data_IF_454989945407
#
_entry.id   IF_454989945407
#
_cell.length_a   1.000
_cell.length_b   1.000
_cell.length_c   1.000
_cell.angle_alpha   90.00
_cell.angle_beta   90.00
_cell.angle_gamma   90.00
#
_symmetry.space_group_name_H-M   'P 1'
#
loop_
_entity.id
_entity.type
_entity.pdbx_description
1 polymer ?
#
# COMPACT_ATOMS: atom_id res chain seq x y z
N UNK A 1 16.26 53.42 -20.41
CA UNK A 1 16.86 51.56 -20.43
C UNK A 1 17.47 51.08 -19.20
N UNK A 2 18.04 52.04 -18.55
CA UNK A 2 18.61 51.42 -16.99
C UNK A 2 17.74 51.21 -16.10
N UNK A 3 16.33 52.23 -16.19
CA UNK A 3 15.45 51.73 -15.18
C UNK A 3 14.62 50.71 -15.14
N UNK A 4 14.41 50.00 -16.71
CA UNK A 4 13.38 48.31 -16.76
C UNK A 4 14.73 47.50 -16.40
N UNK A 5 16.07 47.53 -16.38
CA UNK A 5 16.63 46.39 -16.01
C UNK A 5 16.52 46.34 -14.22
N UNK A 6 15.99 47.49 -13.49
CA UNK A 6 16.05 47.35 -12.18
C UNK A 6 14.86 46.16 -11.69
N UNK A 7 13.52 46.60 -12.71
CA UNK A 7 12.41 46.10 -12.34
C UNK A 7 12.74 44.84 -12.74
N UNK A 8 13.16 44.43 -13.81
CA UNK A 8 13.25 43.12 -13.83
C UNK A 8 14.40 42.22 -12.97
N UNK A 9 15.13 42.94 -12.41
CA UNK A 9 16.21 42.34 -11.36
C UNK A 9 15.17 42.02 -10.08
N UNK A 10 14.30 42.97 -9.71
CA UNK A 10 13.45 42.38 -8.55
C UNK A 10 12.02 41.29 -8.65
N UNK A 11 11.90 41.46 -9.97
CA UNK A 11 10.73 40.52 -10.35
C UNK A 11 11.14 39.04 -10.00
N UNK A 12 12.59 38.52 -10.27
CA UNK A 12 13.09 37.86 -9.88
C UNK A 12 13.61 36.89 -8.05
N UNK A 13 12.99 38.26 -6.86
CA UNK A 13 13.16 37.74 -5.76
C UNK A 13 12.14 37.00 -5.16
N UNK A 14 10.61 36.88 -5.89
CA UNK A 14 9.59 36.08 -5.21
C UNK A 14 9.82 34.81 -6.48
N UNK A 15 10.19 33.67 -6.33
CA UNK A 15 10.50 32.29 -6.28
C UNK A 15 9.82 31.30 -5.04
N UNK A 16 9.21 31.26 -4.80
CA UNK A 16 9.06 30.39 -3.55
C UNK A 16 8.96 29.24 -4.13
N UNK A 17 10.29 28.45 -4.07
CA UNK A 17 10.31 27.11 -4.18
C UNK A 17 9.07 26.47 -3.00
N UNK A 18 8.09 26.11 -3.57
CA UNK A 18 7.06 24.82 -2.74
C UNK A 18 7.82 23.79 -2.63
N UNK A 19 8.16 23.52 -1.37
CA UNK A 19 8.78 22.25 -0.25
C UNK A 19 8.00 20.90 -0.25
N UNK A 20 8.51 19.95 -1.01
CA UNK A 20 7.59 18.75 -0.97
C UNK A 20 8.06 18.39 0.43
N UNK A 21 7.21 17.78 1.49
CA UNK A 21 7.39 17.05 2.63
C UNK A 21 7.19 15.74 2.82
N UNK A 22 7.95 14.74 2.84
CA UNK A 22 7.58 13.28 2.66
C UNK A 22 7.50 12.60 4.23
N UNK A 23 6.47 11.77 4.27
CA UNK A 23 6.63 11.54 5.76
C UNK A 23 6.02 10.00 5.06
N UNK A 24 7.69 8.52 5.66
CA UNK A 24 7.27 6.94 5.66
C UNK A 24 6.01 6.76 6.68
N UNK A 25 5.84 5.62 6.37
CA UNK A 25 4.40 4.97 7.23
C UNK A 25 5.16 3.47 6.69
N UNK A 26 6.45 3.27 7.51
CA UNK A 26 7.03 1.72 7.30
C UNK A 26 6.60 0.80 8.44
N UNK A 27 6.21 1.54 9.70
CA UNK A 27 6.28 1.64 10.81
C UNK A 27 4.79 1.30 11.31
N UNK A 28 5.17 -0.09 13.13
CA UNK A 28 3.80 0.29 13.85
C UNK A 28 2.22 -0.05 13.14
N UNK A 29 2.69 -1.18 11.56
CA UNK A 29 1.52 -1.67 11.34
C UNK A 29 1.06 -2.27 12.38
N UNK A 30 -0.20 -2.96 12.08
CA UNK A 30 -1.15 -4.11 12.67
C UNK A 30 -1.63 -5.16 11.41
N UNK A 31 -0.67 -6.31 11.35
CA UNK A 31 -1.38 -7.08 10.15
C UNK A 31 -2.47 -8.50 10.41
N UNK A 32 -3.52 -8.73 9.61
CA UNK A 32 -3.74 -10.12 9.85
C UNK A 32 -4.07 -10.53 8.61
N UNK A 33 -4.34 -12.12 8.58
CA UNK A 33 -4.49 -12.92 7.39
C UNK A 33 -5.78 -13.36 7.91
N UNK A 34 -6.75 -12.69 7.61
CA UNK A 34 -8.42 -12.88 7.14
C UNK A 34 -8.92 -11.84 6.56
N UNK A 35 -10.18 -12.38 6.21
CA UNK A 35 -11.37 -11.30 5.28
C UNK A 35 -12.30 -10.97 6.32
N UNK A 36 -11.70 -9.59 6.77
CA UNK A 36 -12.98 -9.02 7.80
C UNK A 36 -13.76 -7.73 6.95
N UNK A 37 -15.07 -7.81 7.55
CA UNK A 37 -16.21 -7.13 6.72
C UNK A 37 -15.97 -5.46 7.00
N UNK A 38 -15.25 -4.92 8.16
CA UNK A 38 -14.83 -4.24 9.11
C UNK A 38 -14.07 -3.56 9.59
N UNK A 39 -13.01 -4.58 9.21
CA UNK A 39 -11.23 -3.70 9.50
C UNK A 39 -11.20 -2.42 8.99
N UNK A 40 -12.01 -1.64 7.75
CA UNK A 40 -11.81 -0.61 7.71
C UNK A 40 -12.22 0.53 8.88
N UNK A 41 -13.14 0.07 9.67
CA UNK A 41 -13.86 0.93 10.26
C UNK A 41 -12.73 1.50 11.31
N UNK A 42 -12.93 2.67 11.78
CA UNK A 42 -12.19 3.38 12.40
C UNK A 42 -11.91 2.74 14.26
N UNK A 43 -13.04 2.63 14.73
CA UNK A 43 -13.32 2.16 15.77
C UNK A 43 -12.65 0.47 15.58
N UNK A 44 -12.66 0.01 15.17
CA UNK A 44 -12.43 -1.58 14.91
C UNK A 44 -11.12 -1.93 15.80
N UNK A 45 -11.50 -2.93 16.73
CA UNK A 45 -10.56 -3.52 17.66
C UNK A 45 -9.56 -4.16 16.66
N UNK A 46 -8.21 -3.91 16.52
CA UNK A 46 -6.91 -4.73 16.27
C UNK A 46 -6.21 -5.23 17.28
N UNK A 47 -6.58 -4.81 18.63
CA UNK A 47 -5.57 -5.54 19.54
C UNK A 47 -4.37 -5.99 19.47
N UNK A 48 -5.10 -7.54 19.00
CA UNK A 48 -5.02 -8.88 18.68
C UNK A 48 -3.91 -8.96 17.35
N UNK A 49 -3.64 -8.24 16.75
CA UNK A 49 -3.19 -8.00 15.25
C UNK A 49 -1.39 -8.00 15.91
N UNK A 50 -1.16 -8.91 15.16
CA UNK A 50 0.51 -8.78 14.84
C UNK A 50 1.18 -7.64 14.32
N UNK A 51 1.78 -7.23 15.16
CA UNK A 51 2.95 -6.22 14.82
C UNK A 51 3.58 -6.35 13.91
N UNK A 52 3.86 -5.17 12.80
CA UNK A 52 4.86 -5.57 11.43
C UNK A 52 5.36 -4.24 11.60
N UNK A 53 6.74 -4.49 10.64
CA UNK A 53 6.65 -2.59 9.30
C UNK A 53 6.39 -3.56 8.22
N UNK A 54 6.53 -2.54 7.30
CA UNK A 54 6.36 -2.56 5.95
C UNK A 54 8.14 -2.09 5.37
N UNK A 55 8.46 -2.69 4.06
CA UNK A 55 7.79 -3.80 3.06
C UNK A 55 7.62 -5.16 3.85
N UNK A 56 6.34 -5.73 4.02
CA UNK A 56 6.22 -7.33 4.82
C UNK A 56 5.06 -8.44 3.91
N UNK A 57 6.19 -9.25 3.94
CA UNK A 57 5.53 -10.80 2.89
C UNK A 57 5.36 -11.84 4.16
N UNK A 58 3.63 -11.91 3.51
CA UNK A 58 3.06 -12.76 4.71
C UNK A 58 2.92 -14.26 4.25
N UNK A 59 3.87 -14.70 3.31
CA UNK A 59 3.97 -16.19 2.43
C UNK A 59 5.13 -16.97 3.44
N UNK A 60 6.67 -15.49 3.02
CA UNK A 60 7.81 -15.87 2.81
C UNK A 60 8.04 -16.95 4.06
N UNK A 61 7.33 -17.04 5.54
CA UNK A 61 7.76 -18.09 6.74
C UNK A 61 6.74 -18.92 6.61
N UNK A 62 6.16 -19.40 5.91
CA UNK A 62 5.17 -20.40 5.68
C UNK A 62 4.32 -20.80 6.52
N UNK A 63 3.57 -21.70 7.32
CA UNK A 63 3.62 -22.68 6.79
C UNK A 63 3.78 -23.37 5.06
N UNK A 64 4.33 -24.28 4.21
CA UNK A 64 4.82 -24.42 2.98
C UNK A 64 4.39 -25.78 2.85
N UNK A 65 2.81 -25.97 2.83
CA UNK A 65 2.03 -27.25 2.02
C UNK A 65 1.84 -27.08 0.28
N UNK A 66 2.78 -28.13 0.22
CA UNK A 66 2.73 -28.88 -1.32
C UNK A 66 1.54 -29.92 -1.90
N UNK A 67 -0.07 -29.65 -1.05
CA UNK A 67 -1.04 -29.92 -2.06
C UNK A 67 -1.56 -28.14 -2.18
N UNK A 68 -1.16 -27.31 -2.35
CA UNK A 68 -1.88 -26.17 -2.34
C UNK A 68 -1.23 -25.96 -3.78
N UNK A 69 -2.32 -25.06 -4.23
CA UNK A 69 -1.65 -24.75 -5.94
C UNK A 69 -1.45 -25.79 -6.86
N UNK A 70 -1.79 -27.12 -6.61
CA UNK A 70 -1.57 -27.84 -7.81
C UNK A 70 -1.63 -27.81 -9.32
N UNK A 71 -1.20 -27.95 -9.98
CA UNK A 71 -1.33 -28.17 -11.51
C UNK A 71 -1.03 -29.42 -12.68
N UNK A 72 -1.61 -29.69 -13.36
CA UNK A 72 -1.03 -30.90 -14.16
C UNK A 72 -0.25 -30.14 -15.26
N UNK A 73 1.25 -29.97 -15.44
CA UNK A 73 1.97 -29.82 -16.30
C UNK A 73 3.04 -30.09 -17.15
N UNK A 74 3.13 -30.70 -18.78
CA UNK A 74 4.46 -30.62 -18.78
C UNK A 74 5.44 -29.82 -19.40
N UNK A 75 6.85 -29.42 -18.34
CA UNK A 75 7.49 -28.52 -18.72
C UNK A 75 8.82 -28.62 -20.16
N UNK A 76 8.34 -28.51 -21.16
CA UNK A 76 9.19 -28.45 -22.58
C UNK A 76 10.31 -28.36 -22.73
N UNK A 77 11.07 -27.17 -21.87
CA UNK A 77 12.19 -27.16 -21.37
C UNK A 77 13.51 -28.10 -20.66
N UNK A 78 12.47 -28.41 -20.24
CA UNK A 78 13.06 -30.17 -19.35
C UNK A 78 12.95 -31.25 -19.79
N UNK A 79 12.22 -31.59 -21.49
CA UNK A 79 12.04 -32.32 -21.72
C UNK A 79 10.72 -33.13 -21.78
N UNK A 80 10.00 -32.83 -21.08
CA UNK A 80 8.55 -33.68 -20.01
C UNK A 80 7.91 -33.14 -21.81
N UNK A 81 7.34 -35.18 -22.28
CA UNK A 81 6.12 -34.78 -23.34
C UNK A 81 4.78 -35.03 -22.95
N UNK A 82 4.98 -35.44 -21.20
CA UNK A 82 3.34 -36.16 -20.75
C UNK A 82 3.15 -35.28 -19.33
N UNK A 83 2.12 -34.56 -19.12
CA UNK A 83 1.66 -33.84 -18.04
C UNK A 83 1.69 -34.00 -16.69
N UNK A 84 2.31 -34.14 -15.65
CA UNK A 84 2.53 -34.44 -14.41
C UNK A 84 1.97 -33.41 -13.41
N UNK A 85 1.39 -33.82 -11.74
CA UNK A 85 0.87 -32.84 -11.19
C UNK A 85 2.67 -32.21 -10.61
N UNK A 86 2.62 -31.04 -10.42
CA UNK A 86 3.45 -30.04 -9.70
C UNK A 86 2.87 -28.85 -8.76
N UNK A 87 3.77 -28.77 -8.39
CA UNK A 87 3.27 -27.77 -7.37
C UNK A 87 3.11 -26.02 -8.38
N UNK A 88 2.08 -24.99 -8.17
CA UNK A 88 2.52 -24.17 -9.25
C UNK A 88 3.25 -22.79 -8.90
N UNK A 89 2.74 -21.70 -9.43
CA UNK A 89 3.74 -20.62 -9.09
C UNK A 89 3.72 -20.05 -8.13
N UNK A 90 3.22 -20.52 -7.21
CA UNK A 90 3.29 -19.91 -5.57
C UNK A 90 4.46 -20.61 -5.06
N UNK A 91 4.59 -21.87 -5.48
CA UNK A 91 5.94 -22.44 -4.92
C UNK A 91 5.47 -22.97 -3.68
N UNK A 92 4.44 -23.30 -3.72
CA UNK A 92 3.55 -24.29 -2.22
C UNK A 92 3.57 -23.31 -1.08
N UNK A 93 3.24 -21.94 -1.54
CA UNK A 93 3.12 -20.84 -0.28
C UNK A 93 1.44 -20.63 0.13
N UNK A 94 1.34 -20.94 1.58
CA UNK A 94 0.31 -21.32 1.61
C UNK A 94 -0.89 -20.48 1.63
N UNK A 95 -0.39 -19.45 1.46
CA UNK A 95 -1.41 -18.76 1.99
C UNK A 95 -2.59 -17.49 0.36
N UNK A 96 -4.00 -18.28 0.06
CA UNK A 96 -4.45 -17.62 -0.77
C UNK A 96 -5.36 -16.85 -0.36
N UNK A 97 -5.85 -15.68 -0.59
CA UNK A 97 -7.07 -15.32 0.24
C UNK A 97 -6.45 -13.43 0.78
N UNK A 98 -7.31 -13.01 1.55
CA UNK A 98 -7.52 -11.55 1.54
C UNK A 98 -6.53 -11.34 3.48
N UNK A 99 -5.99 -10.06 3.53
CA UNK A 99 -5.29 -10.03 4.53
C UNK A 99 -5.84 -8.54 4.75
N UNK A 100 -5.39 -8.07 6.13
CA UNK A 100 -5.63 -6.50 6.55
C UNK A 100 -4.51 -5.56 6.95
N UNK A 101 -4.18 -4.77 6.72
CA UNK A 101 -3.22 -3.79 7.11
C UNK A 101 -3.69 -2.72 7.92
N UNK A 102 -3.49 -2.17 9.11
CA UNK A 102 -3.70 -0.98 9.17
C UNK A 102 -2.85 -0.42 10.57
N UNK A 103 -2.56 0.75 10.44
CA UNK A 103 -1.81 1.97 10.88
C UNK A 103 -2.24 3.38 10.99
N UNK A 104 -2.31 3.48 12.44
CA UNK A 104 -2.70 4.68 12.74
C UNK A 104 -1.23 5.80 12.88
N UNK A 105 -1.57 7.27 11.93
CA UNK A 105 -0.65 8.08 12.14
C UNK A 105 -1.40 9.73 12.32
N UNK A 106 -0.22 10.25 12.77
CA UNK A 106 -0.79 11.65 13.46
C UNK A 106 0.08 12.76 11.75
N UNK A 107 -0.95 13.84 11.67
CA UNK A 107 -0.66 14.98 11.09
C UNK A 107 -0.61 16.09 12.17
N UNK A 108 0.53 16.78 12.72
CA UNK A 108 0.21 17.92 13.76
C UNK A 108 -0.12 18.96 13.22
N UNK A 109 0.05 19.45 12.22
CA UNK A 109 -0.50 20.60 11.65
C UNK A 109 -0.86 19.90 9.66
N UNK A 110 -1.90 20.07 9.48
CA UNK A 110 -2.80 20.21 8.46
C UNK A 110 -3.13 21.62 7.55
N UNK A 111 -2.39 22.27 6.83
CA UNK A 111 -2.84 23.59 6.39
C UNK A 111 -4.28 22.91 5.13
N UNK A 112 -4.74 23.76 5.45
CA UNK A 112 -6.43 23.81 4.51
C UNK A 112 -5.70 24.26 2.96
N UNK A 113 -5.72 23.52 1.73
CA UNK A 113 -5.68 23.47 0.19
C UNK A 113 -4.49 23.06 0.12
N UNK A 114 -3.39 22.40 1.00
CA UNK A 114 -1.95 21.56 0.38
C UNK A 114 -2.92 20.59 -0.17
N UNK A 115 -1.88 20.11 -1.09
CA UNK A 115 -1.80 18.53 -1.66
C UNK A 115 -1.45 17.76 -1.12
N UNK A 116 -2.31 16.25 -0.78
CA UNK A 116 -1.79 15.40 0.15
C UNK A 116 -1.94 13.91 -0.72
N UNK A 117 -0.57 13.18 -1.13
CA UNK A 117 -0.99 12.27 -1.38
C UNK A 117 -0.31 11.20 -0.71
N UNK A 118 -1.30 10.18 -0.59
CA UNK A 118 -0.58 8.32 -0.44
C UNK A 118 0.20 7.74 -1.53
N UNK A 119 1.08 7.62 -1.12
CA UNK A 119 1.91 6.80 -2.37
C UNK A 119 1.98 5.56 -1.58
N UNK A 120 2.12 4.43 -2.27
CA UNK A 120 2.54 2.69 -2.40
C UNK A 120 3.42 2.92 -3.13
N UNK A 121 4.01 2.42 -2.85
CA UNK A 121 5.68 1.68 -3.69
C UNK A 121 5.39 0.29 -4.64
N UNK A 122 4.25 -0.25 -3.62
CA UNK A 122 3.54 -1.92 -4.36
C UNK A 122 3.06 -2.31 -3.54
N UNK A 123 1.71 -3.03 -3.85
CA UNK A 123 1.21 -4.21 -2.80
C UNK A 123 0.45 -4.45 -3.90
N UNK A 124 0.83 -6.20 -3.52
CA UNK A 124 0.48 -6.99 -4.53
C UNK A 124 -0.74 -8.59 -3.80
N UNK A 125 -2.17 -8.37 -3.85
CA UNK A 125 -2.34 -7.73 -5.26
C UNK A 125 -3.70 -6.93 -4.71
N UNK A 126 -4.29 -6.34 -5.92
CA UNK A 126 -5.93 -5.97 -5.42
C UNK A 126 -5.95 -5.09 -4.38
N UNK A 127 -5.06 -3.61 -4.17
CA UNK A 127 -5.23 -3.19 -2.62
C UNK A 127 -6.44 -1.78 -2.82
N UNK A 128 -7.04 -2.62 -1.56
CA UNK A 128 -8.27 -1.43 -1.40
C UNK A 128 -7.95 -0.77 -0.53
N UNK A 129 -7.42 0.39 -0.56
CA UNK A 129 -7.27 2.03 0.53
C UNK A 129 -8.99 2.10 1.42
N UNK A 130 -8.52 2.72 2.74
CA UNK A 130 -9.30 3.49 3.33
C UNK A 130 -9.01 4.29 3.93
N UNK A 131 -9.03 5.67 4.36
CA UNK A 131 -8.68 6.73 5.21
C UNK A 131 -9.81 6.88 6.67
N UNK A 132 -9.28 7.07 7.30
CA UNK A 132 -10.68 7.06 8.37
C UNK A 132 -11.85 6.69 8.11
N UNK A 133 -11.78 5.09 7.95
CA UNK A 133 -13.00 4.82 7.34
C UNK A 133 -13.84 5.06 6.20
N UNK A 134 -13.38 5.46 5.38
CA UNK A 134 -13.95 5.97 4.16
C UNK A 134 -13.02 5.35 2.75
N UNK A 135 -13.45 4.63 2.01
CA UNK A 135 -12.45 3.97 1.13
C UNK A 135 -12.03 5.27 0.25
N UNK A 136 -10.85 5.42 -0.41
CA UNK A 136 -10.14 6.59 -0.81
C UNK A 136 -9.65 5.96 -2.24
N UNK A 137 -9.11 4.62 -2.24
CA UNK A 137 -9.28 4.03 -3.87
C UNK A 137 -9.10 2.28 -3.97
N UNK A 138 -8.63 1.85 -5.15
CA UNK A 138 -8.38 0.44 -5.12
C UNK A 138 -7.16 0.65 -6.21
N UNK A 139 -6.28 -0.48 -6.53
CA UNK A 139 -5.72 -0.87 -7.15
C UNK A 139 -5.55 -2.23 -7.90
N UNK A 140 -5.84 -2.45 -8.91
CA UNK A 140 -5.60 -3.86 -9.46
C UNK A 140 -3.83 -4.63 -10.03
N UNK A 141 -3.35 -3.88 -10.19
CA UNK A 141 -2.00 -4.59 -10.74
C UNK A 141 -1.14 -4.49 -8.96
N UNK A 142 -0.33 -5.36 -9.36
CA UNK A 142 0.58 -5.99 -7.81
C UNK A 142 1.77 -4.80 -8.17
N UNK A 143 2.36 -4.99 -9.18
CA UNK A 143 3.81 -4.76 -9.73
C UNK A 143 4.45 -3.49 -10.11
N UNK A 144 3.58 -2.52 -8.92
CA UNK A 144 3.60 -0.88 -9.85
C UNK A 144 3.17 -0.46 -8.47
N UNK A 145 4.02 0.56 -8.83
CA UNK A 145 3.85 1.90 -7.55
C UNK A 145 2.32 2.62 -8.28
N UNK A 146 1.52 3.24 -6.97
CA UNK A 146 0.10 4.21 -7.20
C UNK A 146 0.04 4.51 -6.54
N UNK A 147 -0.89 5.77 -6.75
CA UNK A 147 -0.87 6.59 -5.45
C UNK A 147 -2.11 7.06 -5.06
N UNK A 148 -2.98 8.23 -4.05
CA UNK A 148 -4.19 8.56 -4.24
C UNK A 148 -4.26 9.66 -3.53
N UNK A 149 -4.95 10.77 -4.13
CA UNK A 149 -4.88 12.24 -3.45
C UNK A 149 -5.78 11.36 -1.83
N UNK A 150 -5.46 12.31 -1.59
CA UNK A 150 -6.18 12.09 -0.25
C UNK A 150 -6.34 13.61 0.62
N UNK A 151 -6.22 15.06 0.09
CA UNK A 151 -6.54 15.55 0.46
C UNK A 151 -7.84 16.32 1.04
N UNK A 152 -8.68 15.56 0.47
CA UNK A 152 -10.18 15.95 1.33
C UNK A 152 -10.52 14.71 2.48
N UNK A 153 -9.58 13.94 2.71
CA UNK A 153 -10.45 12.74 3.85
C UNK A 153 -9.14 13.13 4.97
N UNK A 154 -8.26 13.24 4.56
CA UNK A 154 -7.01 13.29 5.71
C UNK A 154 -7.40 14.77 6.91
N UNK A 155 -7.03 14.35 7.56
CA UNK A 155 -7.31 15.66 9.15
C UNK A 155 -6.07 15.92 9.92
N UNK A 156 -6.03 17.05 10.36
CA UNK A 156 -4.92 17.23 11.34
C UNK A 156 -5.30 15.82 12.89
N UNK A 157 -4.40 15.88 13.30
CA UNK A 157 -4.34 14.75 14.42
C UNK A 157 -4.11 13.64 14.05
N UNK A 158 -4.63 12.90 14.92
CA UNK A 158 -4.81 11.52 14.33
C UNK A 158 -5.64 10.51 13.16
N UNK A 159 -5.01 10.22 12.49
CA UNK A 159 -5.61 9.23 11.28
C UNK A 159 -5.29 8.26 11.13
N UNK A 160 -6.95 7.08 10.32
CA UNK A 160 -6.59 5.20 10.50
C UNK A 160 -6.32 5.20 9.23
N UNK A 161 -5.67 4.68 8.98
CA UNK A 161 -5.35 4.28 8.18
C UNK A 161 -5.40 2.66 7.22
N UNK A 162 -6.23 2.38 6.93
CA UNK A 162 -6.83 0.62 6.65
C UNK A 162 -6.51 0.34 5.08
N UNK A 163 -5.82 -1.34 4.87
CA UNK A 163 -5.69 -1.77 3.41
C UNK A 163 -5.84 -3.09 3.92
N UNK A 164 -6.44 -3.31 2.59
CA UNK A 164 -7.21 -4.66 2.90
C UNK A 164 -6.46 -5.25 0.83
N UNK A 165 -5.16 -6.17 1.11
CA UNK A 165 -4.67 -6.62 0.34
C UNK A 165 -5.29 -8.52 -0.07
N UNK A 166 -5.19 -8.32 -1.39
CA UNK A 166 -6.11 -9.62 -1.96
C UNK A 166 -4.51 -10.68 -2.39
N UNK A 167 -4.67 -12.40 -2.60
CA UNK A 167 -3.19 -12.74 -2.89
C UNK A 167 -4.87 -14.32 -3.64
N UNK A 168 -4.99 -13.77 -4.87
CA UNK A 168 -5.97 -14.65 -5.31
C UNK A 168 -5.45 -15.79 -5.88
#
# INVERSE_FOLDING_TARGET
>A
MKHIIYIFLLCSIFSFAQVRVVKELDSNWKFQKRKSLEAYQINFNDANWEKVNVPHDWAIYGPFDKEIDKQNVAIVQNGEEVASEKTGRTGALPHIGSAWYRNNFNIPEYETGKKVILLFEGAMSEPKVYLNGKKVGEWAYGYSYFYFDISKDIKEGENSLAVEVSNP
#
